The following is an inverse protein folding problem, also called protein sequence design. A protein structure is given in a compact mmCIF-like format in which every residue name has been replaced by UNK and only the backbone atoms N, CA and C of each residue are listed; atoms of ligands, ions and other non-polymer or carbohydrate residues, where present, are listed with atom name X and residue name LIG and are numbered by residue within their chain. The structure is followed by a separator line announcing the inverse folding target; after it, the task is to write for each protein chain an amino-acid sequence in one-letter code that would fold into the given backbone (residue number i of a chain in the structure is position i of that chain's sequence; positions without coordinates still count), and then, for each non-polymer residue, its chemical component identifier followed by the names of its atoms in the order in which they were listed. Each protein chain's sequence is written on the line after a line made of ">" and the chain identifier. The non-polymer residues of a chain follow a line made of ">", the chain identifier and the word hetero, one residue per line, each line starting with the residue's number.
data_IF_096903871989
#
_entry.id   IF_096903871989
#
_cell.length_a   1.000
_cell.length_b   1.000
_cell.length_c   1.000
_cell.angle_alpha   90.00
_cell.angle_beta   90.00
_cell.angle_gamma   90.00
#
_symmetry.space_group_name_H-M   'P 1'
#
loop_
_entity.id
_entity.type
_entity.pdbx_description
1 polymer ?
#
# COMPACT_ATOMS: atom_id res chain seq x y z
N UNK A 1 3.06 3.73 14.07
CA UNK A 1 3.44 2.62 14.57
C UNK A 1 4.31 2.18 15.07
N UNK A 2 4.29 1.50 16.34
CA UNK A 2 5.98 0.91 16.82
C UNK A 2 5.82 -0.42 16.84
N UNK A 3 6.97 -1.25 16.57
CA UNK A 3 7.51 -2.34 16.46
C UNK A 3 8.62 -2.38 17.56
N UNK A 4 8.81 -3.54 18.01
CA UNK A 4 9.78 -3.63 18.82
C UNK A 4 10.35 -5.16 18.54
N UNK A 5 11.42 -5.41 19.44
CA UNK A 5 12.38 -6.72 18.55
C UNK A 5 12.91 -7.31 19.77
N UNK A 6 13.82 -8.25 19.56
CA UNK A 6 15.13 -9.30 20.53
C UNK A 6 15.89 -9.07 20.44
N UNK A 7 16.56 -8.57 21.54
CA UNK A 7 17.91 -7.90 22.08
C UNK A 7 18.62 -8.84 22.35
N UNK A 8 17.98 -9.39 24.29
CA UNK A 8 18.76 -9.88 24.92
C UNK A 8 17.46 -10.84 25.38
N UNK A 9 17.34 -12.09 24.89
CA UNK A 9 15.79 -12.48 25.18
C UNK A 9 14.53 -12.25 24.37
N UNK A 10 13.78 -13.20 24.43
CA UNK A 10 12.68 -12.74 23.54
C UNK A 10 11.79 -11.93 24.55
N UNK A 11 11.85 -10.60 23.51
CA UNK A 11 10.58 -9.57 23.68
C UNK A 11 9.74 -9.16 22.47
N UNK A 12 9.00 -9.79 22.55
CA UNK A 12 7.12 -9.84 21.78
C UNK A 12 7.04 -8.53 21.32
N UNK A 13 6.59 -7.99 20.17
CA UNK A 13 7.04 -6.30 19.18
C UNK A 13 5.29 -6.29 20.33
N UNK A 14 5.57 -4.82 20.41
CA UNK A 14 4.34 -4.13 20.20
C UNK A 14 3.93 -3.04 19.26
N UNK A 15 2.56 -3.52 18.66
CA UNK A 15 2.03 -2.43 17.56
C UNK A 15 0.70 -1.99 17.98
N UNK A 16 0.94 -0.73 17.28
CA UNK A 16 -0.57 -0.27 17.62
C UNK A 16 -0.96 0.58 15.81
N UNK A 17 -1.93 0.21 15.48
CA UNK A 17 -2.79 0.90 14.74
C UNK A 17 -3.72 1.89 14.50
N UNK A 18 -3.17 3.17 14.43
CA UNK A 18 -4.75 4.21 14.27
C UNK A 18 -5.10 4.11 12.70
N UNK A 19 -6.31 4.54 12.79
CA UNK A 19 -7.05 4.50 11.39
C UNK A 19 -8.23 5.79 11.82
N UNK A 20 -8.37 6.89 11.05
CA UNK A 20 -9.33 7.99 10.98
C UNK A 20 -10.59 7.68 10.22
N UNK A 21 -11.26 7.06 10.57
CA UNK A 21 -12.80 6.65 9.82
C UNK A 21 -13.86 7.40 10.34
N UNK A 22 -14.98 6.95 9.41
CA UNK A 22 -16.22 7.96 9.40
C UNK A 22 -17.02 7.49 10.54
N UNK A 23 -16.76 8.96 11.17
CA UNK A 23 -17.89 8.92 12.83
C UNK A 23 -19.44 8.41 12.46
N UNK A 24 -19.63 7.49 13.86
CA UNK A 24 -21.10 7.54 13.80
C UNK A 24 -21.84 8.42 13.41
N UNK A 25 -23.37 8.51 13.33
CA UNK A 25 -24.31 9.72 12.76
C UNK A 25 -25.40 9.22 13.68
N UNK A 26 -26.02 9.96 14.69
CA UNK A 26 -26.95 10.13 15.82
C UNK A 26 -26.98 7.83 16.38
N UNK A 27 -28.61 7.01 16.16
CA UNK A 27 -28.05 5.68 16.20
C UNK A 27 -27.51 4.79 14.86
N UNK A 28 -27.08 5.60 13.97
CA UNK A 28 -26.35 4.88 12.83
C UNK A 28 -25.03 4.27 13.34
N UNK A 29 -24.81 3.38 13.17
CA UNK A 29 -22.99 2.83 13.24
C UNK A 29 -21.86 3.23 12.62
N UNK A 30 -20.72 3.89 12.87
CA UNK A 30 -20.31 3.77 11.75
C UNK A 30 -19.63 2.97 10.70
N UNK A 31 -20.31 3.04 9.35
CA UNK A 31 -20.28 2.62 8.15
C UNK A 31 -19.48 2.64 7.45
N UNK A 32 -18.20 2.07 7.61
CA UNK A 32 -16.72 2.26 6.54
C UNK A 32 -17.25 2.43 4.90
N UNK A 33 -16.87 3.36 4.35
CA UNK A 33 -16.49 2.73 2.97
C UNK A 33 -15.48 1.36 2.00
N UNK A 34 -15.65 1.31 1.22
CA UNK A 34 -14.85 0.53 0.50
C UNK A 34 -13.58 0.87 1.12
N UNK A 35 -12.98 2.38 0.91
CA UNK A 35 -11.92 2.43 0.96
C UNK A 35 -11.13 2.97 2.08
N UNK A 36 -11.92 2.98 3.05
CA UNK A 36 -11.77 3.03 4.75
C UNK A 36 -11.37 1.40 5.16
N UNK A 37 -12.58 0.47 4.76
CA UNK A 37 -11.80 -1.24 4.69
C UNK A 37 -10.75 -1.52 4.03
N UNK A 38 -10.11 -0.87 3.00
CA UNK A 38 -8.55 -0.92 2.56
C UNK A 38 -7.66 -0.55 3.15
N UNK A 39 -8.24 0.71 3.22
CA UNK A 39 -7.21 1.34 4.70
C UNK A 39 -6.71 0.14 5.82
N UNK A 40 -7.64 -0.19 6.64
CA UNK A 40 -7.98 -0.95 7.45
C UNK A 40 -6.69 -2.16 7.17
N UNK A 41 -7.11 -2.78 6.11
CA UNK A 41 -6.31 -3.75 5.73
C UNK A 41 -4.86 -3.64 5.35
N UNK A 42 -4.84 -2.45 4.68
CA UNK A 42 -3.25 -1.99 4.98
C UNK A 42 -2.60 -1.98 5.98
N UNK A 43 -3.01 -0.83 6.56
CA UNK A 43 -2.82 -0.51 7.88
C UNK A 43 -2.03 -2.19 9.14
N UNK A 44 -3.01 -2.69 8.91
CA UNK A 44 -2.69 -4.35 9.66
C UNK A 44 -1.54 -5.13 8.96
N UNK A 45 -1.63 -4.71 7.31
CA UNK A 45 -0.42 -5.29 7.00
C UNK A 45 1.17 -4.89 7.16
N UNK A 46 0.95 -3.37 7.75
CA UNK A 46 2.34 -3.05 8.48
C UNK A 46 2.27 -3.15 9.68
N UNK A 47 1.05 -4.00 10.50
CA UNK A 47 0.80 -4.40 12.09
C UNK A 47 1.80 -5.72 11.85
N UNK A 48 1.16 -6.56 10.37
CA UNK A 48 1.96 -7.88 10.51
C UNK A 48 2.64 -7.86 10.21
N UNK A 49 3.58 -7.24 9.67
CA UNK A 49 5.51 -7.23 9.47
C UNK A 49 5.65 -6.51 10.93
N UNK A 50 5.45 -5.45 11.45
CA UNK A 50 5.72 -5.66 13.37
C UNK A 50 5.74 -6.74 14.02
N UNK A 51 4.31 -7.36 13.97
CA UNK A 51 3.91 -8.73 14.68
C UNK A 51 4.62 -9.52 14.57
N UNK A 52 4.88 -10.18 13.52
CA UNK A 52 5.77 -11.11 12.51
C UNK A 52 7.47 -11.06 12.88
N UNK A 53 7.47 -10.29 13.02
CA UNK A 53 9.06 -10.20 12.91
C UNK A 53 10.27 -10.94 13.53
N UNK A 54 10.85 -11.47 13.29
CA UNK A 54 12.04 -12.32 13.88
C UNK A 54 13.31 -11.87 14.01
N UNK A 55 13.57 -10.37 13.45
CA UNK A 55 15.49 -9.85 13.74
C UNK A 55 15.54 -9.71 15.10
N UNK A 56 17.11 -9.74 15.23
CA UNK A 56 17.19 -9.57 16.33
C UNK A 56 17.72 -8.22 17.03
N UNK A 57 17.59 -7.38 15.89
CA UNK A 57 18.12 -6.01 15.74
C UNK A 57 16.73 -4.89 15.92
N UNK A 58 16.54 -4.27 16.52
CA UNK A 58 15.39 -3.04 16.59
C UNK A 58 14.97 -2.44 15.10
N UNK A 59 16.66 -2.14 14.93
CA UNK A 59 16.74 -1.14 13.35
C UNK A 59 16.48 -1.69 12.60
N UNK A 60 16.36 -2.77 12.31
CA UNK A 60 16.16 -3.78 11.02
C UNK A 60 15.00 -4.12 10.69
N UNK A 61 14.06 -4.15 11.83
CA UNK A 61 13.14 -5.07 12.66
C UNK A 61 11.40 -4.43 11.89
N UNK A 62 10.40 -4.96 11.30
CA UNK A 62 9.29 -5.24 11.08
C UNK A 62 9.32 -3.76 9.59
N UNK A 63 9.03 -2.79 9.75
CA UNK A 63 8.73 -1.79 9.23
C UNK A 63 9.80 -0.66 8.61
N UNK A 64 10.91 -1.15 9.32
CA UNK A 64 12.20 -0.54 9.64
C UNK A 64 13.07 -1.25 8.40
N UNK A 65 12.58 -1.10 6.72
CA UNK A 65 12.83 -1.54 5.71
C UNK A 65 13.38 -0.75 4.68
N UNK A 66 13.61 -0.85 3.89
CA UNK A 66 14.21 0.18 2.57
C UNK A 66 12.56 1.05 1.97
N UNK A 67 12.66 1.98 1.42
CA UNK A 67 11.28 2.45 1.65
C UNK A 67 10.89 1.94 0.28
N UNK A 68 11.08 1.64 -0.59
CA UNK A 68 9.83 1.04 -1.73
C UNK A 68 9.82 -0.25 -1.39
N UNK A 69 9.99 -1.06 -0.60
CA UNK A 69 10.22 -2.57 0.24
C UNK A 69 8.54 -2.25 0.86
N UNK A 70 8.45 -1.18 2.14
CA UNK A 70 7.93 -1.25 3.12
C UNK A 70 5.90 -1.41 3.03
N UNK A 71 5.93 -1.03 2.08
CA UNK A 71 4.43 -0.82 1.19
C UNK A 71 4.02 -2.30 0.61
N UNK A 72 4.74 -3.21 0.23
CA UNK A 72 4.70 -4.71 -0.25
C UNK A 72 3.62 -5.24 0.64
N UNK A 73 3.78 -5.33 2.47
CA UNK A 73 3.20 -6.22 3.25
C UNK A 73 1.66 -5.11 3.46
N UNK A 74 1.68 -4.16 3.04
CA UNK A 74 0.48 -3.24 3.59
C UNK A 74 -0.71 -3.47 2.34
N UNK A 75 -0.12 -2.94 1.14
CA UNK A 75 -0.88 -2.73 0.25
C UNK A 75 -0.89 -4.65 -0.93
N UNK A 76 -0.39 -5.57 -0.46
CA UNK A 76 -0.47 -6.99 -0.96
C UNK A 76 -2.08 -7.57 0.06
N UNK A 77 -2.19 -6.83 1.37
CA UNK A 77 -3.06 -7.09 2.32
C UNK A 77 -4.07 -6.29 1.79
N UNK A 78 -4.70 -5.52 1.13
CA UNK A 78 -5.44 -4.78 0.74
C UNK A 78 -6.33 -5.57 -0.16
N UNK A 79 -5.58 -6.57 -0.85
CA UNK A 79 -6.41 -7.52 -2.17
C UNK A 79 -7.14 -8.20 -1.23
N UNK A 80 -7.30 -8.66 -0.28
CA UNK A 80 -8.21 -9.50 0.69
C UNK A 80 -9.31 -9.02 0.86
N UNK A 81 -9.41 -7.45 0.93
CA UNK A 81 -10.31 -6.76 1.29
C UNK A 81 -11.86 -6.66 0.16
N UNK A 82 -11.50 -7.15 -1.23
CA UNK A 82 -12.54 -6.81 -1.82
C UNK A 82 -12.45 -8.30 -2.66
N UNK A 83 -11.30 -8.98 -1.81
CA UNK A 83 -11.94 -10.78 -2.50
C UNK A 83 -13.58 -10.96 -2.35
N UNK A 84 -13.97 -11.54 -3.39
CA UNK A 84 -15.24 -12.30 -2.98
C UNK A 84 -15.47 -12.64 -1.98
N UNK A 85 -14.68 -14.16 -2.08
CA UNK A 85 -14.69 -15.07 -0.56
C UNK A 85 -14.85 -13.87 1.14
N UNK A 86 -13.79 -13.37 0.83
CA UNK A 86 -13.66 -12.00 1.99
C UNK A 86 -14.67 -11.15 2.14
N UNK A 87 -15.21 -10.89 1.10
CA UNK A 87 -16.17 -9.43 1.31
C UNK A 87 -17.36 -10.35 1.66
N UNK A 88 -17.90 -11.90 1.82
CA UNK A 88 -19.07 -12.49 2.07
C UNK A 88 -19.10 -13.08 3.48
N UNK A 89 -17.42 -12.88 3.88
CA UNK A 89 -17.62 -13.15 5.51
C UNK A 89 -17.42 -11.68 6.58
N UNK A 90 -17.40 -10.98 5.89
CA UNK A 90 -17.48 -9.53 6.74
C UNK A 90 -18.60 -8.62 6.31
N UNK A 91 -18.98 -8.71 5.18
CA UNK A 91 -19.65 -7.45 4.82
C UNK A 91 -21.24 -7.75 4.64
N UNK A 92 -22.10 -7.26 6.06
CA UNK A 92 -23.30 -7.70 6.36
C UNK A 92 -24.06 -6.44 6.64
N UNK A 93 -25.30 -6.40 6.44
CA UNK A 93 -26.24 -5.22 6.67
C UNK A 93 -26.41 -5.27 8.46
N UNK A 94 -26.06 -3.96 8.03
CA UNK A 94 -25.90 -3.90 9.99
C UNK A 94 -26.71 -3.95 10.69
N UNK A 95 -28.15 -3.32 10.02
CA UNK A 95 -29.40 -4.33 11.05
C UNK A 95 -30.16 -5.70 10.77
N UNK A 96 -29.80 -6.13 9.34
CA UNK A 96 -30.60 -7.50 9.56
C UNK A 96 -29.77 -8.38 9.69
N UNK A 97 -28.08 -8.67 9.37
CA UNK A 97 -27.21 -8.98 9.43
C UNK A 97 -26.69 -10.35 8.01
N UNK A 98 -27.83 -9.98 6.93
CA UNK A 98 -27.52 -10.45 5.74
C UNK A 98 -26.10 -9.90 5.36
N UNK A 99 -25.59 -11.07 4.13
CA UNK A 99 -24.14 -11.11 4.09
C UNK A 99 -24.79 -9.86 2.39
N UNK A 100 -23.61 -9.48 1.74
CA UNK A 100 -23.71 -8.39 0.62
C UNK A 100 -24.16 -9.46 -0.15
N UNK A 101 -24.84 -8.89 -1.29
CA UNK A 101 -25.54 -9.59 -2.41
C UNK A 101 -24.30 -9.89 -3.70
N UNK A 102 -24.10 -10.39 -4.43
CA UNK A 102 -23.49 -11.10 -5.28
C UNK A 102 -23.23 -9.41 -6.48
N UNK A 103 -24.75 -8.73 -6.63
CA UNK A 103 -24.59 -7.65 -7.16
C UNK A 103 -24.07 -6.76 -7.01
N UNK A 104 -23.80 -6.80 -5.58
CA UNK A 104 -23.15 -5.64 -4.66
C UNK A 104 -21.25 -5.92 -4.91
N UNK A 105 -21.20 -6.75 -4.94
CA UNK A 105 -19.42 -7.63 -5.41
C UNK A 105 -19.22 -7.20 -6.65
N UNK A 106 -20.24 -7.16 -7.63
CA UNK A 106 -19.84 -7.14 -9.31
C UNK A 106 -19.45 -5.60 -9.39
N UNK A 107 -20.66 -4.77 -8.51
CA UNK A 107 -20.30 -3.49 -8.89
C UNK A 107 -18.73 -2.96 -8.07
N UNK A 108 -18.33 -3.29 -6.62
CA UNK A 108 -17.26 -3.29 -6.49
C UNK A 108 -16.10 -3.58 -7.11
N UNK A 109 -16.14 -4.63 -7.78
CA UNK A 109 -15.24 -5.77 -8.21
C UNK A 109 -14.99 -4.47 -10.10
N UNK A 110 -16.21 -4.10 -10.40
CA UNK A 110 -16.02 -3.22 -11.73
C UNK A 110 -15.72 -1.88 -11.53
N UNK A 111 -15.48 -1.24 -10.17
CA UNK A 111 -15.38 0.08 -9.93
C UNK A 111 -14.09 0.30 -9.62
N UNK A 112 -13.28 -1.07 -9.53
CA UNK A 112 -11.63 -0.98 -9.27
C UNK A 112 -10.92 -0.80 -10.89
N UNK A 113 -11.59 -0.71 -11.75
CA UNK A 113 -10.78 -0.48 -13.00
C UNK A 113 -11.08 0.88 -13.70
N UNK A 114 -12.45 0.84 -12.93
CA UNK A 114 -13.04 2.71 -13.59
C UNK A 114 -11.83 3.60 -13.06
N UNK A 115 -11.87 4.62 -14.10
CA UNK A 115 -10.58 5.92 -14.03
C UNK A 115 -9.54 5.20 -14.08
N UNK A 116 -8.68 4.47 -14.11
CA UNK A 116 -7.31 3.94 -13.72
C UNK A 116 -6.41 4.63 -14.51
N UNK A 117 -6.49 5.34 -15.87
CA UNK A 117 -5.68 5.86 -16.26
C UNK A 117 -5.10 7.34 -15.56
N UNK A 118 -6.40 8.32 -15.12
CA UNK A 118 -6.32 9.50 -14.24
C UNK A 118 -5.70 9.40 -12.64
N UNK A 119 -5.65 7.95 -11.76
CA UNK A 119 -5.79 7.92 -11.05
C UNK A 119 -3.95 7.60 -10.87
N UNK A 120 -3.59 6.55 -11.75
CA UNK A 120 -2.54 6.61 -11.86
C UNK A 120 -1.32 7.39 -12.63
N UNK A 121 -1.88 8.38 -13.16
CA UNK A 121 -0.93 10.09 -13.51
C UNK A 121 -1.19 10.62 -13.01
N UNK A 122 -1.71 10.99 -11.98
CA UNK A 122 -2.07 12.14 -10.70
C UNK A 122 -0.99 11.26 -9.44
N UNK A 123 -1.18 9.90 -9.57
CA UNK A 123 -0.16 9.57 -8.27
C UNK A 123 1.64 9.66 -9.46
N UNK A 124 1.52 9.96 -10.50
CA UNK A 124 2.65 9.50 -11.19
C UNK A 124 3.66 10.67 -11.34
N UNK A 125 1.99 11.87 -11.49
CA UNK A 125 2.71 13.22 -11.37
C UNK A 125 3.38 13.81 -9.50
N UNK A 126 2.98 13.21 -8.74
CA UNK A 126 3.48 13.44 -7.32
C UNK A 126 4.69 12.91 -7.55
N UNK A 127 4.84 11.60 -7.58
CA UNK A 127 5.66 11.11 -7.45
C UNK A 127 7.25 11.59 -8.74
N UNK A 128 6.70 12.22 -9.58
CA UNK A 128 8.09 13.02 -10.14
C UNK A 128 8.13 14.79 -10.00
N UNK A 129 6.91 15.01 -9.16
CA UNK A 129 7.17 16.34 -8.52
C UNK A 129 8.25 16.31 -7.24
N UNK A 130 8.23 14.95 -6.29
CA UNK A 130 8.73 14.73 -5.37
C UNK A 130 10.16 14.38 -6.02
N UNK A 131 10.63 14.11 -7.30
CA UNK A 131 12.28 13.38 -7.68
C UNK A 131 12.46 14.53 -7.87
N UNK A 132 11.76 15.84 -8.91
CA UNK A 132 12.29 16.57 -9.11
C UNK A 132 12.96 18.30 -8.27
N UNK A 133 12.01 18.09 -6.72
CA UNK A 133 11.93 18.88 -6.10
C UNK A 133 13.54 18.61 -5.93
N UNK A 134 13.96 16.70 -5.17
CA UNK A 134 15.13 16.33 -4.75
C UNK A 134 16.23 16.79 -5.45
N UNK A 135 16.12 16.41 -6.64
CA UNK A 135 16.92 16.95 -7.95
C UNK A 135 17.41 18.43 -7.75
N UNK A 136 16.47 19.23 -6.91
CA UNK A 136 17.62 20.50 -6.59
C UNK A 136 18.23 20.97 -6.04
N UNK A 137 19.41 21.66 -7.10
CA UNK A 137 20.70 21.86 -6.29
C UNK A 137 20.77 23.04 -5.70
N UNK A 138 19.90 24.23 -5.85
CA UNK A 138 19.76 25.28 -5.11
C UNK A 138 18.25 25.24 -5.07
N UNK A 139 18.01 26.01 -3.68
CA UNK A 139 16.61 26.43 -3.43
C UNK A 139 16.28 27.53 -2.96
N UNK A 140 17.58 28.37 -3.13
CA UNK A 140 17.23 30.05 -2.76
C UNK A 140 16.21 31.05 -3.24
N UNK A 141 15.74 31.76 -2.81
CA UNK A 141 14.34 32.29 -3.52
C UNK A 141 13.54 31.70 -4.20
N UNK A 142 13.70 29.97 -4.26
CA UNK A 142 12.62 29.22 -5.17
C UNK A 142 11.31 29.35 -4.71
N UNK A 143 10.32 29.90 -5.96
CA UNK A 143 8.86 29.83 -5.42
C UNK A 143 8.31 28.81 -6.44
N UNK A 144 7.97 27.87 -5.03
CA UNK A 144 7.42 26.32 -4.88
C UNK A 144 6.22 26.32 -6.09
N UNK A 145 5.55 26.84 -6.04
CA UNK A 145 4.17 26.94 -6.92
C UNK A 145 4.44 27.22 -8.32
N UNK A 146 5.43 28.25 -8.69
CA UNK A 146 5.74 28.57 -10.21
C UNK A 146 6.63 27.22 -10.72
N UNK A 147 7.66 26.94 -9.41
CA UNK A 147 8.39 25.26 -10.22
C UNK A 147 7.82 24.31 -10.35
N UNK A 148 6.38 24.46 -9.49
CA UNK A 148 5.37 22.98 -9.54
C UNK A 148 4.55 23.11 -11.42
N UNK A 149 4.02 24.01 -11.01
CA UNK A 149 3.13 24.28 -12.37
C UNK A 149 4.28 24.18 -13.94
N UNK A 150 5.68 24.90 -13.55
CA UNK A 150 6.37 24.18 -14.91
C UNK A 150 6.92 22.81 -15.05
N UNK A 151 7.50 22.40 -13.71
CA UNK A 151 7.06 20.68 -13.70
C UNK A 151 6.15 19.92 -14.40
N UNK A 152 5.02 20.57 -14.04
CA UNK A 152 3.55 19.58 -14.70
C UNK A 152 3.23 20.13 -15.91
N UNK A 153 3.82 21.46 -16.42
CA UNK A 153 3.41 21.54 -17.80
C UNK A 153 4.34 20.97 -18.89
N UNK A 154 5.91 20.53 -17.58
CA UNK A 154 6.47 19.64 -18.99
C UNK A 154 6.52 18.11 -18.94
N UNK A 155 5.57 17.66 -18.37
CA UNK A 155 4.72 16.71 -18.49
C UNK A 155 3.70 16.41 -19.21
N UNK A 156 3.20 17.44 -20.15
CA UNK A 156 1.91 17.62 -20.78
C UNK A 156 0.91 17.03 -20.29
N UNK A 157 0.72 17.21 -19.00
CA UNK A 157 -0.71 16.14 -18.74
C UNK A 157 -1.84 17.80 -19.00
N UNK A 158 -2.94 16.74 -19.31
CA UNK A 158 -3.97 17.37 -19.51
C UNK A 158 -4.76 18.48 -18.11
N UNK A 159 -4.73 19.73 -18.15
CA UNK A 159 -5.38 20.41 -16.61
C UNK A 159 -6.15 20.07 -15.96
N UNK A 160 -6.86 19.09 -16.14
CA UNK A 160 -7.60 18.05 -14.88
C UNK A 160 -6.95 17.77 -14.27
N UNK A 161 -5.69 17.10 -14.39
CA UNK A 161 -4.97 16.49 -13.59
C UNK A 161 -3.86 17.42 -12.94
N UNK A 162 -3.94 17.51 -11.57
CA UNK A 162 -3.15 17.97 -11.15
C UNK A 162 -2.24 16.85 -10.28
N UNK A 163 -0.81 16.76 -9.35
CA UNK A 163 -0.27 16.19 -8.38
C UNK A 163 -0.84 15.79 -7.40
N UNK A 164 -0.90 14.63 -7.16
CA UNK A 164 -2.27 14.06 -5.94
C UNK A 164 -1.88 14.98 -4.51
N UNK A 165 -0.45 15.68 -4.67
CA UNK A 165 -0.15 16.68 -3.75
C UNK A 165 1.00 17.36 -4.31
N UNK A 166 0.09 18.81 -3.74
CA UNK A 166 0.39 19.91 -3.92
C UNK A 166 1.56 19.86 -3.35
N UNK A 167 2.82 20.58 -3.49
CA UNK A 167 4.32 21.16 -2.85
C UNK A 167 4.28 21.68 -1.81
N UNK A 168 3.30 21.93 -1.14
CA UNK A 168 2.32 23.51 0.16
C UNK A 168 1.97 22.58 0.80
N UNK A 169 1.43 21.02 0.46
CA UNK A 169 0.53 19.85 1.64
C UNK A 169 1.29 18.84 1.39
N UNK A 170 2.72 18.66 1.03
CA UNK A 170 3.00 17.09 0.65
C UNK A 170 3.79 16.70 1.42
N UNK A 171 3.03 16.44 2.95
CA UNK A 171 3.33 15.82 3.82
C UNK A 171 4.27 15.00 3.75
N UNK A 172 4.36 13.82 3.29
CA UNK A 172 4.79 12.42 2.78
C UNK A 172 6.43 12.96 2.62
N UNK A 173 6.67 13.47 1.44
CA UNK A 173 7.97 14.20 1.46
C UNK A 173 9.07 14.78 2.44
N UNK A 174 8.49 15.69 3.31
CA UNK A 174 8.94 16.23 4.65
C UNK A 174 8.87 14.91 5.79
N UNK A 175 7.97 14.30 5.95
CA UNK A 175 7.88 13.00 7.16
C UNK A 175 8.42 11.68 6.67
N UNK A 176 9.67 11.60 5.75
CA UNK A 176 9.91 10.47 5.22
C UNK A 176 10.26 9.86 3.91
N UNK A 177 9.20 10.32 3.18
CA UNK A 177 9.51 9.79 1.85
C UNK A 177 10.13 10.71 0.81
N UNK A 178 11.15 11.54 1.12
CA UNK A 178 11.61 12.26 0.74
C UNK A 178 12.66 11.37 -0.35
N UNK A 179 12.71 12.13 -2.21
CA UNK A 179 12.69 11.10 -3.10
C UNK A 179 12.25 9.92 -2.89
N UNK A 180 11.78 9.77 -2.63
CA UNK A 180 11.05 8.02 -2.24
C UNK A 180 8.90 7.99 -2.20
N UNK A 181 8.67 8.84 -2.94
CA UNK A 181 6.82 8.88 -2.90
C UNK A 181 6.71 8.11 -4.15
N UNK A 182 7.87 7.38 -4.92
CA UNK A 182 7.57 6.46 -6.07
C UNK A 182 7.48 5.46 -5.67
N UNK A 183 7.58 5.46 -4.58
CA UNK A 183 7.61 3.66 -3.44
C UNK A 183 6.23 2.64 -3.53
N UNK A 184 5.13 4.03 -3.56
CA UNK A 184 4.01 3.53 -4.05
C UNK A 184 3.74 2.40 -4.88
N UNK A 185 4.08 3.36 -6.28
CA UNK A 185 3.72 2.75 -7.13
C UNK A 185 4.94 1.63 -7.69
N UNK A 186 5.54 1.32 -6.99
CA UNK A 186 7.16 -0.04 -7.06
C UNK A 186 6.48 -1.03 -6.50
N UNK A 187 5.95 -0.83 -5.24
CA UNK A 187 5.71 -1.54 -4.25
C UNK A 187 3.63 -1.96 -4.90
N UNK A 188 3.17 -1.04 -5.69
CA UNK A 188 2.08 -2.13 -6.62
C UNK A 188 2.54 -2.68 -7.26
N UNK A 189 3.71 -2.71 -7.76
CA UNK A 189 4.24 -3.65 -9.08
C UNK A 189 4.71 -5.26 -8.48
N UNK A 190 4.89 -5.03 -7.07
CA UNK A 190 5.37 -6.05 -6.06
C UNK A 190 4.49 -6.62 -5.56
N UNK A 191 2.92 -6.01 -5.01
CA UNK A 191 1.82 -6.32 -4.07
C UNK A 191 1.10 -7.09 -5.26
N UNK A 192 0.98 -6.48 -6.42
CA UNK A 192 -0.10 -7.03 -7.52
C UNK A 192 0.82 -8.75 -8.24
N UNK A 193 1.65 -8.81 -8.32
CA UNK A 193 2.38 -9.76 -8.60
C UNK A 193 2.60 -10.90 -7.53
N UNK A 194 2.71 -10.53 -6.51
CA UNK A 194 2.95 -11.52 -5.11
C UNK A 194 1.69 -12.06 -5.09
N UNK A 195 0.46 -11.32 -4.89
CA UNK A 195 -0.84 -11.76 -4.72
C UNK A 195 -1.32 -12.60 -6.01
N UNK A 196 -0.88 -12.31 -6.84
CA UNK A 196 -1.14 -14.16 -8.07
C UNK A 196 -0.04 -15.05 -8.04
N UNK A 197 0.81 -14.97 -6.63
CA UNK A 197 0.98 -16.60 -5.85
C UNK A 197 -0.47 -17.06 -4.80
N UNK A 198 -0.87 -16.20 -4.59
CA UNK A 198 -2.26 -16.57 -3.48
C UNK A 198 -3.20 -16.97 -4.57
N UNK A 199 -3.37 -16.22 -5.43
CA UNK A 199 -4.63 -16.92 -7.21
C UNK A 199 -3.85 -18.35 -7.55
N UNK A 200 -3.21 -18.41 -8.22
CA UNK A 200 -2.46 -19.51 -8.18
C UNK A 200 -2.67 -20.75 -6.90
N UNK A 201 -2.93 -20.73 -6.07
CA UNK A 201 -2.91 -21.65 -5.17
C UNK A 201 -4.04 -21.84 -4.42
N UNK A 202 -5.00 -20.54 -4.14
CA UNK A 202 -5.81 -20.28 -3.56
C UNK A 202 -5.34 -19.46 -2.12
N UNK A 203 -6.91 -18.39 -2.10
CA UNK A 203 -5.95 -16.74 -1.52
C UNK A 203 -6.09 -17.36 0.26
N UNK A 204 -6.30 -18.35 0.44
CA UNK A 204 -5.85 -18.86 1.70
C UNK A 204 -5.21 -20.22 1.88
N UNK A 205 -4.61 -20.57 0.69
CA UNK A 205 -3.09 -21.51 0.61
C UNK A 205 -2.40 -21.30 1.87
N UNK A 206 -2.20 -22.09 3.03
CA UNK A 206 -1.57 -21.77 3.95
C UNK A 206 0.18 -22.44 3.51
N UNK A 207 0.52 -22.69 2.91
CA UNK A 207 1.36 -23.09 2.00
C UNK A 207 2.53 -21.63 1.37
N UNK A 208 1.52 -20.97 0.57
CA UNK A 208 2.02 -19.44 -0.26
C UNK A 208 2.30 -18.54 1.31
N UNK A 209 0.54 -18.66 1.90
CA UNK A 209 1.04 -17.85 3.33
C UNK A 209 2.23 -18.05 4.29
N UNK A 210 2.57 -18.92 4.42
CA UNK A 210 3.86 -19.45 5.25
C UNK A 210 4.62 -18.97 4.49
N UNK A 211 5.46 -19.17 2.89
CA UNK A 211 6.31 -18.88 2.30
C UNK A 211 6.37 -17.25 2.53
N UNK A 212 5.44 -16.29 1.78
CA UNK A 212 5.30 -15.10 2.22
C UNK A 212 5.30 -14.84 3.62
N UNK A 213 5.04 -15.02 4.88
CA UNK A 213 5.52 -14.94 6.00
C UNK A 213 6.87 -14.85 6.71
N UNK A 214 7.56 -16.47 6.19
CA UNK A 214 8.78 -16.49 6.46
C UNK A 214 9.86 -15.80 5.54
N UNK A 215 9.52 -15.43 4.43
CA UNK A 215 10.54 -14.50 3.22
C UNK A 215 10.39 -13.14 3.94
N UNK A 216 9.23 -12.88 4.04
CA UNK A 216 9.06 -11.26 3.90
C UNK A 216 8.74 -10.71 5.20
N UNK A 217 7.38 -11.05 5.70
CA UNK A 217 6.93 -10.50 6.48
C UNK A 217 8.40 -10.59 8.56
N UNK A 218 8.95 -11.76 8.15
CA UNK A 218 10.00 -12.34 9.12
C UNK A 218 11.01 -11.38 9.85
N UNK A 219 11.42 -11.53 8.45
CA UNK A 219 12.92 -10.76 8.16
C UNK A 219 12.84 -9.67 7.96
N UNK A 220 12.21 -8.61 8.25
CA UNK A 220 12.97 -7.20 8.14
C UNK A 220 13.54 -6.33 7.31
N UNK A 221 15.11 -5.44 7.27
CA UNK A 221 15.37 -5.37 6.68
C UNK A 221 17.22 -6.61 6.98
N UNK A 222 17.12 -7.62 7.19
CA UNK A 222 17.88 -8.98 7.73
C UNK A 222 18.89 -9.02 5.96
N UNK A 223 17.86 -8.90 4.71
CA UNK A 223 18.88 -9.21 3.61
C UNK A 223 17.67 -8.35 2.82
N UNK A 224 18.71 -8.39 1.67
CA UNK A 224 17.89 -7.35 0.41
C UNK A 224 16.38 -7.62 0.11
N UNK A 225 16.11 -6.13 -0.08
CA UNK A 225 14.29 -6.75 -0.49
C UNK A 225 14.02 -7.70 -1.99
N UNK A 226 15.22 -7.20 -2.67
CA UNK A 226 14.59 -8.50 -3.82
C UNK A 226 15.22 -9.85 -4.24
N UNK A 227 16.40 -9.82 -3.20
CA UNK A 227 16.21 -11.18 -2.64
C UNK A 227 15.32 -11.69 -1.47
N UNK A 228 14.69 -11.45 -0.71
CA UNK A 228 13.23 -11.89 0.06
C UNK A 228 12.35 -12.01 -1.23
N UNK A 229 12.03 -11.10 -2.00
CA UNK A 229 10.79 -11.44 -2.82
C UNK A 229 10.94 -12.30 -3.76
N UNK A 230 12.04 -12.50 -4.51
CA UNK A 230 12.47 -13.80 -5.12
C UNK A 230 12.62 -14.98 -4.27
N UNK A 231 12.73 -15.21 -2.74
CA UNK A 231 12.87 -16.28 -1.74
C UNK A 231 11.22 -16.90 -2.14
N UNK A 232 10.42 -15.57 -2.25
CA UNK A 232 8.46 -15.84 -1.78
C UNK A 232 8.10 -16.32 -3.00
N UNK A 233 8.80 -15.25 -3.99
CA UNK A 233 7.53 -15.61 -5.52
C UNK A 233 8.54 -16.64 -6.51
N UNK A 234 10.13 -16.77 -6.66
CA UNK A 234 10.40 -17.83 -7.32
C UNK A 234 10.97 -16.86 -8.63
N UNK A 235 10.80 -15.73 -8.64
CA UNK A 235 11.01 -14.84 -10.04
C UNK A 235 11.24 -13.41 -9.31
N UNK A 236 11.88 -12.22 -10.60
CA UNK A 236 11.57 -11.35 -10.04
C UNK A 236 10.10 -10.39 -10.35
N UNK A 237 9.55 -9.31 -9.68
CA UNK A 237 8.45 -9.33 -10.11
C UNK A 237 8.28 -9.00 -11.61
N UNK A 238 6.90 -8.94 -11.84
CA UNK A 238 6.33 -8.77 -13.05
C UNK A 238 5.24 -7.46 -13.29
N UNK A 239 5.49 -6.54 -13.90
CA UNK A 239 4.64 -5.54 -14.31
C UNK A 239 2.86 -5.92 -14.70
N UNK A 240 3.47 -6.86 -15.26
CA UNK A 240 1.68 -7.47 -15.92
C UNK A 240 0.84 -7.57 -15.04
N UNK A 241 0.51 -8.00 -13.91
CA UNK A 241 -0.76 -8.47 -13.17
C UNK A 241 -1.10 -6.42 -12.58
N UNK A 242 0.26 -5.90 -12.44
CA UNK A 242 -0.57 -4.13 -11.72
C UNK A 242 -1.40 -3.60 -13.04
N UNK A 243 -0.88 -3.94 -14.11
CA UNK A 243 -1.69 -3.03 -15.53
C UNK A 243 -2.85 -3.92 -15.75
N UNK A 244 -3.04 -5.22 -15.70
CA UNK A 244 -4.48 -6.07 -15.51
C UNK A 244 -5.24 -5.35 -14.52
N UNK A 245 -4.75 -5.65 -13.41
CA UNK A 245 -5.90 -5.09 -12.25
C UNK A 245 -6.22 -3.90 -12.30
N UNK A 246 -5.40 -3.13 -12.82
CA UNK A 246 -5.82 -1.44 -13.10
C UNK A 246 -6.25 -1.54 -14.11
N UNK A 247 -7.01 -2.57 -14.87
CA UNK A 247 -7.61 -2.99 -16.35
C UNK A 247 -7.07 -1.71 -17.73
N UNK A 248 -5.47 -1.83 -17.48
CA UNK A 248 -4.79 -1.34 -18.23
C UNK A 248 -4.34 -1.82 -19.63
N UNK A 249 -4.61 -3.40 -19.34
CA UNK A 249 -4.14 -4.21 -20.25
C UNK A 249 -5.29 -5.57 -20.62
#
# INVERSE_FOLDING_TARGET
>A
MSNYREQQGAIRPLVCNVCSFTQPVGDIPSLLTIDEVETLFHEFGHALHGLLTKCNYKGISGTNVARDFVELPSQINEHWATEPEVLKMYAKHYQTGETIPDSLIEKILNQKTFNQGFMTTELLAAAILDMNLHNLTNTQNLDVLAYEKEAMDKLGLIPEIAPRYRTTYFNHIIGGYAAGYYSYLWANVLDNDAFEAFKEHGIFDKKTADLFRNNVLEKGNSEDPMTLYKNFRGTEPQLEPMLKNRGMK
#
